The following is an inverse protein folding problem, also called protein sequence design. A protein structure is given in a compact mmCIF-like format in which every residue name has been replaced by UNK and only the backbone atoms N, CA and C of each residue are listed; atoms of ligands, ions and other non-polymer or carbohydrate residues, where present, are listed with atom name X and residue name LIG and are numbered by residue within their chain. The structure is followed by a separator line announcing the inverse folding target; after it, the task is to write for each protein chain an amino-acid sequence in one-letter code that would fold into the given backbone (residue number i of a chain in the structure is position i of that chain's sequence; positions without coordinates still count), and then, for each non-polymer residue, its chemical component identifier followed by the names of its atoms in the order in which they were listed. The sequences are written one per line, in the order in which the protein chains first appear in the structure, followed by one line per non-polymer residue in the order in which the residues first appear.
data_IF_394861234746
#
_entry.id   IF_394861234746
#
_cell.length_a   1.000
_cell.length_b   1.000
_cell.length_c   1.000
_cell.angle_alpha   90.00
_cell.angle_beta   90.00
_cell.angle_gamma   90.00
#
_symmetry.space_group_name_H-M   'P 1'
#
loop_
_entity.id
_entity.type
_entity.pdbx_description
1 polymer ?
#
# COMPACT_ATOMS: atom_id res chain seq x y z
N UNK A 1 27.28 -61.13 19.81
CA UNK A 1 26.18 -59.88 19.61
C UNK A 1 26.34 -58.41 20.58
N UNK A 2 27.05 -57.80 20.08
CA UNK A 2 26.92 -56.62 21.16
C UNK A 2 27.67 -55.47 20.87
N UNK A 3 27.16 -54.82 19.73
CA UNK A 3 27.78 -53.20 18.85
C UNK A 3 26.69 -53.22 18.21
N UNK A 4 25.78 -53.64 17.70
CA UNK A 4 24.48 -52.59 16.95
C UNK A 4 23.89 -51.80 17.49
N UNK A 5 23.77 -51.78 19.20
CA UNK A 5 22.70 -50.93 19.76
C UNK A 5 23.55 -49.39 20.23
N UNK A 6 24.66 -49.44 20.67
CA UNK A 6 25.16 -48.56 20.82
C UNK A 6 25.67 -47.28 19.23
N UNK A 7 25.47 -47.80 18.01
CA UNK A 7 25.51 -46.78 16.88
C UNK A 7 24.16 -46.07 16.73
N UNK A 8 23.25 -47.35 16.80
CA UNK A 8 21.78 -46.31 17.25
C UNK A 8 21.54 -45.01 17.69
N UNK A 9 22.14 -45.32 18.47
CA UNK A 9 22.26 -44.46 19.87
C UNK A 9 22.46 -42.88 19.46
N UNK A 10 23.42 -42.95 18.86
CA UNK A 10 24.85 -41.99 18.53
C UNK A 10 23.79 -41.19 17.13
N UNK A 11 23.93 -42.34 16.32
CA UNK A 11 22.96 -41.41 15.28
C UNK A 11 21.48 -40.74 15.55
N UNK A 12 20.90 -41.37 16.37
CA UNK A 12 19.94 -40.69 16.68
C UNK A 12 19.90 -39.40 17.85
N UNK A 13 21.53 -39.30 18.06
CA UNK A 13 21.20 -37.94 18.85
C UNK A 13 21.67 -37.12 18.32
N UNK A 14 22.42 -37.28 17.49
CA UNK A 14 23.26 -36.07 16.43
C UNK A 14 22.13 -35.67 15.26
N UNK A 15 21.05 -36.38 15.46
CA UNK A 15 20.11 -35.78 14.27
C UNK A 15 18.86 -34.91 15.35
N UNK A 16 18.40 -34.86 16.83
CA UNK A 16 18.05 -34.09 17.51
C UNK A 16 18.99 -33.05 17.95
N UNK A 17 20.38 -33.16 17.97
CA UNK A 17 21.24 -32.07 17.88
C UNK A 17 20.94 -31.01 17.10
N UNK A 18 21.06 -31.45 15.82
CA UNK A 18 21.20 -30.72 14.18
C UNK A 18 19.36 -30.14 13.98
N UNK A 19 18.50 -30.67 15.05
CA UNK A 19 17.47 -30.20 14.64
C UNK A 19 16.43 -28.90 15.63
N UNK A 20 17.41 -29.36 17.02
CA UNK A 20 17.72 -28.68 17.75
C UNK A 20 18.48 -26.79 17.53
N UNK A 21 19.44 -27.14 16.92
CA UNK A 21 20.23 -26.12 16.55
C UNK A 21 19.20 -25.12 15.03
N UNK A 22 19.09 -26.08 14.24
CA UNK A 22 17.64 -25.56 13.34
C UNK A 22 17.13 -24.64 13.81
N UNK A 23 15.89 -25.22 14.88
CA UNK A 23 15.03 -24.17 15.76
C UNK A 23 15.33 -23.37 15.97
N UNK A 24 16.25 -23.01 17.08
CA UNK A 24 16.89 -21.97 17.79
C UNK A 24 17.51 -20.91 16.71
N UNK A 25 17.82 -21.37 15.25
CA UNK A 25 18.13 -20.22 14.36
C UNK A 25 17.23 -19.81 13.75
N UNK A 26 15.78 -20.91 13.57
CA UNK A 26 14.55 -20.12 13.30
C UNK A 26 13.90 -19.40 13.84
N UNK A 27 13.81 -19.43 15.30
CA UNK A 27 13.32 -18.72 16.66
C UNK A 27 14.28 -17.42 16.21
N UNK A 28 15.51 -17.39 16.44
CA UNK A 28 16.58 -16.23 16.89
C UNK A 28 15.94 -15.29 15.66
N UNK A 29 15.56 -15.73 14.07
CA UNK A 29 15.18 -15.14 12.98
C UNK A 29 13.51 -14.83 13.20
N UNK A 30 13.39 -15.42 13.72
CA UNK A 30 12.24 -15.12 13.92
C UNK A 30 11.82 -13.39 14.88
N UNK A 31 12.24 -13.68 16.37
CA UNK A 31 12.66 -13.36 17.28
C UNK A 31 13.67 -11.92 16.37
N UNK A 32 14.41 -11.58 15.49
CA UNK A 32 15.09 -10.74 14.50
C UNK A 32 14.03 -9.86 14.03
N UNK A 33 13.51 -10.40 13.16
CA UNK A 33 12.17 -9.71 12.59
C UNK A 33 10.99 -9.11 13.15
N UNK A 34 10.89 -9.61 14.39
CA UNK A 34 9.55 -9.16 15.38
C UNK A 34 10.25 -7.77 16.31
N UNK A 35 11.47 -7.88 16.15
CA UNK A 35 11.75 -7.23 16.99
C UNK A 35 12.46 -5.90 16.02
N UNK A 36 12.73 -6.08 14.86
CA UNK A 36 12.65 -4.80 13.70
C UNK A 36 11.32 -4.72 13.30
N UNK A 37 10.21 -5.43 13.70
CA UNK A 37 8.74 -4.80 13.89
C UNK A 37 8.61 -3.79 14.90
N UNK A 38 8.83 -3.87 15.74
CA UNK A 38 8.55 -3.62 16.91
C UNK A 38 9.96 -2.28 17.00
N UNK A 39 11.15 -2.07 16.93
CA UNK A 39 11.89 -1.13 16.91
C UNK A 39 11.54 -0.08 15.73
N UNK A 40 10.84 -0.53 14.56
CA UNK A 40 10.19 0.32 13.61
C UNK A 40 8.96 0.98 14.22
N UNK A 41 8.30 -0.12 14.74
CA UNK A 41 6.86 0.54 15.16
C UNK A 41 7.21 1.50 16.76
N UNK A 42 8.20 1.69 16.82
CA UNK A 42 8.54 2.62 18.26
C UNK A 42 9.02 3.96 17.48
N UNK A 43 8.26 4.46 16.23
CA UNK A 43 8.81 5.70 15.95
C UNK A 43 7.59 6.55 16.19
N UNK A 44 8.07 7.48 17.06
CA UNK A 44 6.65 8.58 17.96
C UNK A 44 4.93 8.32 17.37
N UNK A 45 4.66 7.80 17.95
CA UNK A 45 2.78 7.19 17.38
C UNK A 45 2.10 8.40 17.22
N UNK A 46 2.61 9.72 18.02
CA UNK A 46 1.80 10.87 17.48
C UNK A 46 1.81 11.89 16.53
N UNK A 47 3.03 11.17 15.43
CA UNK A 47 3.00 11.59 14.40
C UNK A 47 2.68 11.23 13.58
N UNK A 48 2.90 9.75 13.42
CA UNK A 48 2.46 8.36 12.36
C UNK A 48 1.20 8.87 11.12
N UNK A 49 -0.13 9.23 12.34
CA UNK A 49 -1.30 9.81 11.47
C UNK A 49 -0.80 10.85 10.60
N UNK A 50 -0.40 11.52 11.54
CA UNK A 50 -0.51 13.18 10.35
C UNK A 50 0.28 13.08 8.80
N UNK A 51 1.95 12.11 8.88
CA UNK A 51 2.11 11.76 7.66
C UNK A 51 1.05 10.42 6.88
N UNK A 52 0.08 9.62 7.23
CA UNK A 52 -0.82 8.89 7.04
C UNK A 52 -1.82 10.28 6.01
N UNK A 53 -2.48 11.33 6.84
CA UNK A 53 -3.08 12.20 6.06
C UNK A 53 -2.34 13.25 5.09
N UNK A 54 -1.24 13.36 5.25
CA UNK A 54 -0.38 13.88 4.17
C UNK A 54 -0.14 13.31 2.70
N UNK A 55 -0.30 11.92 2.98
CA UNK A 55 -0.41 10.68 1.52
C UNK A 55 -2.11 11.38 0.82
N UNK A 56 -2.92 12.24 1.23
CA UNK A 56 -4.06 12.63 0.45
C UNK A 56 -3.74 13.92 -0.05
N UNK A 57 -2.79 14.70 -0.16
CA UNK A 57 -2.53 15.33 -1.31
C UNK A 57 -1.83 15.25 -2.02
N UNK A 58 -2.67 16.02 -3.49
CA UNK A 58 -2.53 15.35 -4.79
C UNK A 58 -1.39 15.86 -4.95
N UNK A 59 -1.03 14.50 -6.13
CA UNK A 59 0.26 14.97 -6.42
C UNK A 59 1.48 14.45 -5.98
N UNK A 60 1.83 14.84 -5.04
CA UNK A 60 2.76 14.71 -4.06
C UNK A 60 3.08 14.06 -2.59
N UNK A 61 1.61 14.10 -2.19
CA UNK A 61 1.27 13.48 -0.77
C UNK A 61 1.81 12.10 -0.64
N UNK A 62 1.12 11.36 -1.80
CA UNK A 62 1.57 9.43 -1.43
C UNK A 62 3.52 9.47 -1.40
N UNK A 63 3.97 9.95 -2.52
CA UNK A 63 4.94 10.61 -2.41
C UNK A 63 6.00 10.56 -1.08
N UNK A 64 5.71 11.85 -0.89
CA UNK A 64 6.22 12.67 0.23
C UNK A 64 5.88 11.75 1.73
N UNK A 65 4.46 10.92 1.70
CA UNK A 65 4.39 10.36 3.17
C UNK A 65 5.76 8.71 2.58
N UNK A 66 5.36 8.05 1.54
CA UNK A 66 6.36 7.27 1.67
C UNK A 66 8.15 7.71 2.02
N UNK A 67 8.07 8.30 1.40
CA UNK A 67 9.60 8.99 1.71
C UNK A 67 10.04 9.42 3.25
N UNK A 68 9.13 9.85 3.77
CA UNK A 68 8.98 10.24 5.28
C UNK A 68 9.06 8.96 6.26
N UNK A 69 8.06 7.99 5.69
CA UNK A 69 7.66 7.04 6.76
C UNK A 69 7.47 5.84 6.11
N UNK A 70 8.62 5.32 4.89
CA UNK A 70 8.83 4.27 4.58
C UNK A 70 8.65 2.97 5.30
N UNK A 71 9.16 2.65 7.15
CA UNK A 71 8.55 1.85 6.96
C UNK A 71 7.79 1.31 7.96
N UNK A 72 6.70 2.50 7.89
CA UNK A 72 5.50 2.16 8.98
C UNK A 72 4.15 1.99 8.18
N UNK A 73 3.59 0.58 8.09
CA UNK A 73 2.80 -0.08 7.76
C UNK A 73 1.67 0.70 7.58
N UNK A 74 1.22 1.55 8.58
CA UNK A 74 -0.21 2.30 8.02
C UNK A 74 0.03 3.72 7.56
N UNK A 75 1.31 3.94 7.11
CA UNK A 75 1.43 4.94 6.38
C UNK A 75 1.70 4.75 4.90
N UNK A 76 2.25 3.59 4.84
CA UNK A 76 2.28 2.76 3.63
C UNK A 76 1.29 2.37 2.83
N UNK A 77 0.08 1.90 3.56
CA UNK A 77 -1.38 1.67 3.18
C UNK A 77 -1.90 3.27 2.92
N UNK A 78 -1.83 4.05 3.40
CA UNK A 78 -2.72 5.32 3.25
C UNK A 78 -2.06 6.20 2.35
N UNK A 79 -0.86 5.53 2.21
CA UNK A 79 0.05 6.22 0.80
C UNK A 79 -0.09 5.67 -0.54
N UNK A 80 -0.47 4.28 -0.19
CA UNK A 80 -1.03 3.59 -0.97
C UNK A 80 -2.05 3.46 -2.32
N UNK A 81 -3.17 4.00 -0.77
CA UNK A 81 -5.00 4.40 -1.12
C UNK A 81 -4.65 5.30 -2.01
N UNK A 82 -4.11 6.23 -1.12
CA UNK A 82 -4.31 7.75 -1.99
C UNK A 82 -3.59 8.38 -3.92
N UNK A 83 -2.51 6.70 -3.67
CA UNK A 83 -1.73 6.94 -5.01
C UNK A 83 -2.90 6.30 -5.86
N UNK A 84 -3.47 5.09 -5.08
CA UNK A 84 -4.78 4.25 -6.15
C UNK A 84 -5.71 5.06 -6.83
N UNK A 85 -6.24 6.19 -5.59
CA UNK A 85 -6.83 7.03 -5.81
C UNK A 85 -6.76 7.90 -6.92
N UNK A 86 -5.80 8.68 -6.93
CA UNK A 86 -5.01 9.97 -7.61
C UNK A 86 -4.83 9.61 -9.02
N UNK A 87 -4.31 8.45 -9.13
CA UNK A 87 -3.90 7.41 -10.51
C UNK A 87 -5.19 7.19 -11.04
N UNK A 88 -6.46 7.13 -10.47
CA UNK A 88 -7.63 6.72 -11.07
C UNK A 88 -8.18 8.02 -11.34
N UNK A 89 -8.15 8.73 -11.00
CA UNK A 89 -8.77 10.10 -11.27
C UNK A 89 -7.72 11.18 -12.18
N UNK A 90 -6.65 10.64 -12.48
CA UNK A 90 -5.81 11.06 -13.63
C UNK A 90 -6.13 10.36 -14.77
N UNK A 91 -6.53 9.31 -14.73
CA UNK A 91 -6.81 8.32 -15.56
C UNK A 91 -8.35 8.63 -16.54
N UNK A 92 -9.11 9.12 -15.50
CA UNK A 92 -10.53 9.55 -15.92
C UNK A 92 -10.00 11.26 -17.10
N UNK A 93 -9.33 12.10 -16.25
CA UNK A 93 -8.60 13.30 -16.28
C UNK A 93 -7.87 13.09 -17.94
N UNK A 94 -7.36 12.49 -17.90
CA UNK A 94 -6.34 11.92 -19.03
C UNK A 94 -7.89 11.27 -20.14
N UNK A 95 -8.06 10.69 -20.24
CA UNK A 95 -9.38 10.15 -20.97
C UNK A 95 -10.69 11.65 -21.95
N UNK A 96 -10.57 11.97 -20.74
CA UNK A 96 -11.48 13.30 -20.50
C UNK A 96 -10.78 14.41 -21.72
N UNK A 97 -9.55 14.89 -21.82
CA UNK A 97 -8.95 15.26 -22.42
C UNK A 97 -8.29 15.39 -23.60
N UNK A 98 -8.32 13.49 -23.67
CA UNK A 98 -7.70 13.11 -24.97
C UNK A 98 -9.33 13.00 -26.02
N UNK A 99 -10.35 13.07 -25.68
CA UNK A 99 -11.79 13.24 -26.04
C UNK A 99 -11.83 14.58 -26.69
N UNK A 100 -11.37 15.58 -25.72
CA UNK A 100 -11.51 16.97 -26.50
C UNK A 100 -10.29 17.94 -27.45
N UNK A 101 -9.32 17.11 -27.12
CA UNK A 101 -8.01 17.32 -28.17
C UNK A 101 -7.47 16.79 -29.24
N UNK A 102 -8.19 15.52 -29.25
CA UNK A 102 -7.86 14.93 -30.22
C UNK A 102 -9.05 15.25 -31.65
N UNK A 103 -8.05 15.99 -32.61
CA UNK A 103 -8.72 16.22 -33.64
C UNK A 103 -10.37 15.91 -34.48
N UNK A 104 -9.93 14.08 -34.62
CA UNK A 104 -10.76 13.67 -34.67
C UNK A 104 -11.98 13.04 -34.41
N UNK A 105 -12.12 13.49 -33.02
CA UNK A 105 -12.82 13.06 -31.85
C UNK A 105 -13.99 14.65 -31.86
N UNK A 106 -12.88 15.29 -31.41
CA UNK A 106 -13.25 16.94 -30.87
C UNK A 106 -13.91 17.65 -31.89
N UNK A 107 -13.73 16.79 -33.21
CA UNK A 107 -14.48 18.08 -34.33
C UNK A 107 -16.16 17.63 -34.56
N UNK A 108 -16.25 15.94 -34.38
CA UNK A 108 -17.16 15.29 -34.33
C UNK A 108 -18.39 15.64 -33.26
N UNK A 109 -17.37 15.70 -31.70
CA UNK A 109 -18.76 15.66 -30.37
C UNK A 109 -18.48 17.73 -30.39
N UNK A 110 -17.85 18.77 -31.01
CA UNK A 110 -18.45 19.83 -31.59
C UNK A 110 -19.36 20.23 -31.80
N UNK A 111 -19.61 19.39 -33.08
CA UNK A 111 -20.65 19.31 -33.39
C UNK A 111 -22.10 18.98 -33.11
N UNK A 112 -21.89 19.01 -31.24
CA UNK A 112 -23.32 18.20 -30.26
C UNK A 112 -22.92 19.82 -29.32
N UNK A 113 -23.54 20.73 -29.80
CA UNK A 113 -23.49 22.07 -29.08
C UNK A 113 -23.35 21.70 -27.23
N UNK A 114 -24.05 20.57 -26.66
CA UNK A 114 -23.99 20.76 -25.36
C UNK A 114 -22.54 19.96 -24.76
N UNK A 115 -22.17 18.83 -25.94
CA UNK A 115 -21.26 18.05 -25.21
C UNK A 115 -19.82 18.76 -24.21
N UNK A 116 -19.49 19.87 -24.45
CA UNK A 116 -18.41 21.10 -23.88
C UNK A 116 -18.86 20.90 -22.63
N UNK A 117 -20.53 21.92 -22.09
CA UNK A 117 -21.00 21.37 -21.20
C UNK A 117 -21.01 20.33 -20.19
N UNK A 118 -20.87 19.29 -20.67
CA UNK A 118 -21.42 18.37 -20.38
C UNK A 118 -19.69 17.47 -19.65
N UNK A 119 -19.11 17.75 -20.91
CA UNK A 119 -17.39 17.39 -20.32
C UNK A 119 -17.21 18.07 -19.27
N UNK A 120 -17.16 19.68 -19.06
CA UNK A 120 -16.77 20.68 -17.99
C UNK A 120 -17.48 20.12 -16.74
N UNK A 121 -18.62 20.20 -16.61
CA UNK A 121 -19.66 19.35 -16.16
C UNK A 121 -18.88 18.15 -15.08
N UNK A 122 -18.23 17.11 -15.96
CA UNK A 122 -18.12 15.84 -15.04
C UNK A 122 -16.50 16.62 -14.62
N UNK A 123 -15.65 16.87 -15.12
CA UNK A 123 -14.72 17.49 -14.39
C UNK A 123 -14.88 17.81 -13.12
N UNK A 124 -16.06 18.50 -13.05
CA UNK A 124 -15.88 19.69 -11.52
C UNK A 124 -16.33 18.15 -10.13
N UNK A 125 -17.44 17.57 -11.19
CA UNK A 125 -17.47 16.42 -10.38
C UNK A 125 -16.71 15.58 -10.07
N UNK A 126 -15.76 15.23 -10.82
CA UNK A 126 -14.77 14.42 -11.04
C UNK A 126 -13.84 14.87 -9.80
N UNK A 127 -13.57 16.23 -9.66
CA UNK A 127 -12.37 16.62 -8.75
C UNK A 127 -13.43 16.65 -7.15
N UNK A 128 -14.27 17.24 -7.41
CA UNK A 128 -15.17 17.33 -5.98
C UNK A 128 -15.38 15.57 -5.02
N UNK A 129 -15.62 14.44 -6.24
CA UNK A 129 -15.29 13.30 -5.99
C UNK A 129 -14.07 12.94 -5.20
N UNK A 130 -12.96 13.50 -5.61
CA UNK A 130 -11.37 13.17 -5.22
C UNK A 130 -11.32 13.69 -3.93
N UNK A 131 -12.01 15.61 -3.95
CA UNK A 131 -11.73 16.08 -2.86
C UNK A 131 -12.35 15.46 -1.61
N UNK A 132 -13.77 14.82 -1.82
CA UNK A 132 -14.25 14.27 -0.82
C UNK A 132 -13.49 12.56 -0.68
N UNK A 133 -13.16 11.85 -1.03
CA UNK A 133 -12.67 11.03 -0.82
C UNK A 133 -11.06 11.11 -0.27
N UNK A 134 -10.65 12.09 -0.69
CA UNK A 134 -9.33 12.74 0.19
C UNK A 134 -9.48 12.86 1.67
N UNK A 135 -10.48 13.76 1.39
CA UNK A 135 -10.69 14.39 3.19
C UNK A 135 -11.78 13.47 4.08
N UNK A 136 -12.29 12.64 3.59
CA UNK A 136 -12.26 11.02 4.60
C UNK A 136 -11.28 10.40 4.77
N UNK A 137 -10.50 10.19 3.51
CA UNK A 137 -8.98 9.71 3.84
C UNK A 137 -7.95 10.14 5.09
N UNK A 138 -8.22 11.15 5.16
CA UNK A 138 -7.43 12.31 6.09
C UNK A 138 -8.25 12.45 7.47
N UNK A 139 -9.35 12.33 7.44
CA UNK A 139 -10.04 12.04 8.75
C UNK A 139 -10.07 10.77 9.39
N UNK A 140 -9.82 9.31 8.58
CA UNK A 140 -9.90 7.94 8.53
C UNK A 140 -7.90 8.37 9.40
N UNK A 141 -7.01 8.88 8.87
CA UNK A 141 -5.45 8.65 8.98
C UNK A 141 -5.40 9.38 10.24
N UNK A 142 -6.03 10.53 10.32
CA UNK A 142 -5.71 11.17 11.87
C UNK A 142 -6.55 10.45 13.03
N UNK A 143 -7.49 9.73 12.65
CA UNK A 143 -8.58 8.79 13.80
C UNK A 143 -7.55 7.50 14.11
N UNK A 144 -6.47 7.25 13.16
CA UNK A 144 -5.74 5.86 13.52
C UNK A 144 -6.57 4.72 12.97
N UNK A 145 -7.25 5.08 12.21
CA UNK A 145 -8.18 4.09 11.24
C UNK A 145 -7.49 3.32 9.91
N UNK A 146 -7.60 2.18 9.82
CA UNK A 146 -7.36 2.33 8.10
C UNK A 146 -8.08 2.45 7.33
N UNK A 147 -7.78 3.68 6.30
CA UNK A 147 -8.41 4.33 5.22
C UNK A 147 -9.25 2.81 4.20
N UNK A 148 -10.44 2.14 4.32
CA UNK A 148 -10.87 1.40 3.21
C UNK A 148 -11.85 1.90 1.94
N UNK A 149 -10.92 2.21 1.15
CA UNK A 149 -11.49 2.95 0.01
C UNK A 149 -12.59 1.62 -0.46
N UNK A 150 -13.66 1.62 -0.90
CA UNK A 150 -14.66 0.91 -1.54
C UNK A 150 -13.99 0.34 -2.66
N UNK A 151 -13.37 0.37 -3.33
CA UNK A 151 -12.99 -0.54 -5.06
C UNK A 151 -11.62 -0.38 -4.73
N UNK A 152 -10.94 0.64 -4.03
CA UNK A 152 -9.07 0.23 -3.78
C UNK A 152 -8.72 -0.69 -2.97
N UNK A 153 -9.57 -1.20 -1.78
CA UNK A 153 -8.72 -1.57 -0.39
C UNK A 153 -8.80 -3.46 -1.10
N UNK A 154 -9.33 -3.56 -2.02
CA UNK A 154 -8.88 -4.86 -2.46
C UNK A 154 -7.68 -5.15 -3.04
N UNK A 155 -7.36 -3.45 -4.00
CA UNK A 155 -5.86 -3.57 -4.58
C UNK A 155 -4.53 -3.16 -3.84
N UNK A 156 -5.12 -2.31 -3.22
CA UNK A 156 -3.98 -2.13 -1.96
C UNK A 156 -3.58 -3.18 -1.02
N UNK A 157 -4.08 -4.41 -0.71
CA UNK A 157 -3.83 -5.50 0.13
C UNK A 157 -3.13 -6.17 -1.22
N UNK A 158 -3.57 -6.31 -2.12
CA UNK A 158 -2.84 -7.27 -2.93
C UNK A 158 -1.58 -7.07 -3.05
N UNK A 159 -1.20 -5.34 -3.41
CA UNK A 159 0.07 -4.88 -3.91
C UNK A 159 0.92 -4.99 -2.73
N UNK A 160 1.01 -4.97 -1.51
CA UNK A 160 1.12 -5.49 -0.29
C UNK A 160 2.04 -6.23 0.09
N UNK A 161 0.84 -7.28 -0.55
CA UNK A 161 0.89 -9.32 -0.35
C UNK A 161 2.20 -9.63 -1.23
N UNK A 162 2.70 -8.92 -2.54
CA UNK A 162 2.96 -8.85 -3.54
C UNK A 162 4.88 -8.20 -3.67
N UNK A 163 4.71 -7.60 -2.51
CA UNK A 163 5.65 -6.50 -2.72
C UNK A 163 6.53 -7.62 -1.52
N UNK A 164 5.80 -7.87 -0.02
CA UNK A 164 6.12 -8.41 1.14
C UNK A 164 7.09 -9.56 0.55
N UNK A 165 6.63 -10.51 -0.76
CA UNK A 165 7.09 -11.53 -0.93
C UNK A 165 8.18 -11.57 -1.96
N UNK A 166 8.34 -10.63 -2.73
CA UNK A 166 9.65 -10.65 -3.46
C UNK A 166 10.58 -10.14 -2.59
N UNK A 167 10.50 -9.34 -1.28
CA UNK A 167 11.64 -8.78 -0.66
C UNK A 167 12.34 -10.23 0.52
N UNK A 168 12.00 -11.73 0.56
CA UNK A 168 12.37 -12.71 0.70
C UNK A 168 13.06 -13.28 0.27
#
# INVERSE_FOLDING_TARGET
MENDFDNEEHSKKDDLTESAKRMLEKSKSAIKQVSEQISHSAEDPATTPWYAALAYFPILGPVISLILKRGEPFVKQHALNASFLQTGFAIIWLAVWLLENLPLISGILKLIRFVPYMTNAFMYLDVMFLLALSSYGVIEAIGGREFKAPIVYDLGEKFLKLSDNHES
#
